data_IF_022716813705
#
_entry.id   IF_022716813705
#
_cell.length_a   1.000
_cell.length_b   1.000
_cell.length_c   1.000
_cell.angle_alpha   90.00
_cell.angle_beta   90.00
_cell.angle_gamma   90.00
#
_symmetry.space_group_name_H-M   'P 1'
#
loop_
_entity.id
_entity.type
_entity.pdbx_description
1 polymer ?
#
# COMPACT_ATOMS: atom_id res chain seq x y z
N UNK A 1 -22.56 3.59 31.49
CA UNK A 1 -22.21 3.23 29.66
C UNK A 1 -21.10 3.30 29.54
N UNK A 2 -21.28 1.83 28.60
CA UNK A 2 -19.99 1.42 28.33
C UNK A 2 -19.28 1.97 27.01
N UNK A 3 -17.83 2.57 27.37
CA UNK A 3 -17.94 3.90 26.23
C UNK A 3 -17.46 3.29 25.24
N UNK A 4 -17.46 2.18 24.79
CA UNK A 4 -16.55 1.64 23.46
C UNK A 4 -18.13 1.48 22.76
N UNK A 5 -18.68 1.72 21.71
CA UNK A 5 -19.85 0.84 20.81
C UNK A 5 -19.18 -0.40 20.59
N UNK A 6 -20.14 -1.39 20.64
CA UNK A 6 -19.76 -2.82 19.96
C UNK A 6 -19.47 -2.68 18.30
N UNK A 7 -18.33 -3.19 17.42
CA UNK A 7 -18.04 -2.87 16.29
C UNK A 7 -19.07 -3.91 15.27
N UNK A 8 -19.82 -3.64 14.66
CA UNK A 8 -20.84 -4.65 13.91
C UNK A 8 -20.53 -4.33 12.05
N UNK A 9 -19.91 -5.76 11.81
CA UNK A 9 -20.09 -5.57 10.23
C UNK A 9 -20.55 -4.83 9.05
N UNK A 10 -21.88 -5.15 9.68
CA UNK A 10 -22.73 -4.82 9.06
C UNK A 10 -22.93 -3.03 8.89
N UNK A 11 -22.63 -2.43 10.14
CA UNK A 11 -22.24 -0.53 10.56
C UNK A 11 -21.47 -0.30 10.22
N UNK A 12 -20.54 -0.69 9.63
CA UNK A 12 -19.38 -0.41 9.76
C UNK A 12 -19.34 0.54 8.62
N UNK A 13 -18.72 1.96 8.66
CA UNK A 13 -18.45 2.99 8.34
C UNK A 13 -16.74 3.87 8.10
N UNK A 14 -16.68 4.55 7.00
CA UNK A 14 -16.06 5.11 7.09
C UNK A 14 -15.76 6.58 7.70
N UNK A 15 -14.32 6.87 8.69
CA UNK A 15 -14.59 8.45 8.90
C UNK A 15 -14.47 9.20 7.48
N UNK A 16 -16.04 10.50 7.55
CA UNK A 16 -15.87 11.23 6.91
C UNK A 16 -14.85 12.13 6.14
N UNK A 17 -14.37 12.67 8.00
CA UNK A 17 -12.61 13.46 7.00
C UNK A 17 -11.45 12.35 6.26
N UNK A 18 -11.82 11.58 6.62
CA UNK A 18 -10.35 10.62 5.67
C UNK A 18 -10.52 10.33 4.13
N UNK A 19 -12.08 10.31 3.67
CA UNK A 19 -12.64 10.20 2.56
C UNK A 19 -12.72 12.02 1.93
N UNK A 20 -12.66 13.11 2.34
CA UNK A 20 -12.44 14.27 1.93
C UNK A 20 -10.92 14.74 1.48
N UNK A 21 -11.86 15.05 -0.11
CA UNK A 21 -10.95 15.68 -0.71
C UNK A 21 -9.46 16.49 -0.01
N UNK A 22 -8.39 16.60 -1.05
CA UNK A 22 -7.55 17.62 0.34
C UNK A 22 -7.83 19.00 -0.28
N UNK A 23 -7.64 20.38 0.40
CA UNK A 23 -7.77 21.47 -0.29
C UNK A 23 -6.83 21.50 -1.33
N UNK A 24 -7.36 22.12 -2.52
CA UNK A 24 -6.68 22.98 -3.84
C UNK A 24 -6.33 22.01 -4.22
N UNK A 25 -6.57 20.71 -3.77
CA UNK A 25 -5.85 19.69 -4.24
C UNK A 25 -6.83 18.56 -5.25
N UNK A 26 -6.31 17.69 -6.44
CA UNK A 26 -7.37 16.71 -6.57
C UNK A 26 -6.48 15.11 -6.79
N UNK A 27 -7.05 13.82 -6.71
CA UNK A 27 -6.61 13.03 -6.95
C UNK A 27 -6.35 12.92 -8.83
N UNK A 28 -5.30 12.35 -9.45
CA UNK A 28 -4.82 12.21 -10.53
C UNK A 28 -4.33 10.76 -11.05
N UNK A 29 -4.44 10.27 -12.18
CA UNK A 29 -3.81 8.40 -12.24
C UNK A 29 -2.99 8.85 -13.37
N UNK A 30 -1.42 8.70 -13.69
CA UNK A 30 -0.80 8.79 -14.68
C UNK A 30 -1.37 7.14 -15.29
N UNK A 31 -1.38 7.03 -16.54
CA UNK A 31 -1.33 6.14 -17.25
C UNK A 31 -0.08 5.12 -17.55
N UNK A 32 0.13 4.18 -17.23
CA UNK A 32 1.36 3.26 -17.89
C UNK A 32 1.20 2.78 -19.19
N UNK A 33 2.47 1.93 -19.81
CA UNK A 33 2.30 1.23 -20.86
C UNK A 33 0.66 0.60 -21.55
N UNK A 34 -0.27 0.31 -20.42
CA UNK A 34 -1.32 -0.39 -20.38
C UNK A 34 -2.39 0.62 -19.96
N UNK A 35 -3.55 0.54 -20.23
CA UNK A 35 -4.94 0.93 -19.22
C UNK A 35 -5.41 0.64 -18.10
N UNK A 36 -4.74 -0.67 -17.72
CA UNK A 36 -5.22 -0.98 -16.38
C UNK A 36 -3.67 -0.88 -15.21
N UNK A 37 -2.75 -0.17 -15.45
CA UNK A 37 -1.68 0.69 -14.45
C UNK A 37 -1.95 1.91 -14.89
N UNK A 38 -2.83 2.20 -13.65
CA UNK A 38 -3.29 3.36 -13.18
C UNK A 38 -2.65 4.13 -12.14
N UNK A 39 -1.16 5.17 -12.09
CA UNK A 39 -0.43 5.06 -10.81
C UNK A 39 -0.84 6.61 -10.51
N UNK A 40 -1.17 6.18 -9.27
CA UNK A 40 -2.27 7.64 -8.57
C UNK A 40 -0.96 8.97 -7.96
N UNK A 41 -1.30 9.55 -8.12
CA UNK A 41 -0.72 11.16 -7.23
C UNK A 41 -1.62 12.17 -7.50
N UNK A 42 -1.56 13.37 -6.49
CA UNK A 42 -1.97 14.31 -6.19
C UNK A 42 -1.95 15.70 -7.07
N UNK A 43 -2.24 16.14 -7.52
CA UNK A 43 -2.57 17.12 -8.18
C UNK A 43 -2.41 19.03 -7.54
N UNK A 44 -1.94 19.43 -7.11
CA UNK A 44 -1.75 20.84 -6.24
C UNK A 44 -1.95 21.99 -7.03
N UNK A 45 -3.40 22.51 -7.07
CA UNK A 45 -3.72 23.54 -7.68
C UNK A 45 -2.91 25.06 -6.94
N UNK A 46 -2.29 25.92 -7.90
CA UNK A 46 -1.35 27.11 -7.00
C UNK A 46 -2.26 28.34 -7.49
N UNK A 47 -2.44 29.38 -6.71
CA UNK A 47 -2.95 30.58 -6.54
C UNK A 47 -2.49 31.29 -7.82
N UNK A 48 -3.06 32.43 -8.73
CA UNK A 48 -2.07 32.94 -9.73
C UNK A 48 -1.34 33.82 -9.15
N UNK A 49 0.13 34.29 -9.63
CA UNK A 49 1.09 35.73 -9.13
C UNK A 49 0.32 36.89 -9.83
N UNK A 50 0.43 37.79 -8.56
CA UNK A 50 0.29 38.81 -9.16
C UNK A 50 1.62 39.70 -10.44
N UNK A 51 0.93 40.51 -10.93
CA UNK A 51 2.14 40.90 -12.40
C UNK A 51 1.65 42.13 -12.35
N UNK A 52 2.53 43.26 -12.86
CA UNK A 52 2.45 44.55 -13.23
C UNK A 52 1.26 44.66 -13.84
N UNK A 53 0.84 43.55 -14.94
CA UNK A 53 -0.14 43.82 -15.91
C UNK A 53 -1.37 42.45 -15.40
N UNK A 54 -2.17 42.40 -14.28
CA UNK A 54 -3.20 41.07 -14.44
C UNK A 54 -1.91 40.29 -13.59
N UNK A 55 -2.73 38.88 -14.06
CA UNK A 55 -1.85 37.77 -12.98
C UNK A 55 -1.55 36.82 -14.14
N UNK A 56 0.06 36.00 -13.75
CA UNK A 56 0.52 35.42 -14.03
C UNK A 56 -0.12 33.65 -13.88
N UNK A 57 -0.86 32.95 -14.49
CA UNK A 57 -1.24 31.58 -13.93
C UNK A 57 0.23 30.86 -13.31
N UNK A 58 0.20 29.66 -11.87
CA UNK A 58 1.17 29.40 -11.62
C UNK A 58 0.58 27.68 -12.02
N UNK A 59 1.42 26.94 -13.06
CA UNK A 59 1.06 25.48 -13.27
C UNK A 59 1.40 25.09 -12.18
N UNK A 60 0.05 23.33 -11.95
CA UNK A 60 -0.21 22.69 -10.74
C UNK A 60 1.17 22.08 -10.16
N UNK A 61 1.18 21.31 -9.19
CA UNK A 61 2.28 20.67 -8.44
C UNK A 61 2.02 19.30 -8.33
N UNK A 62 2.38 18.21 -8.83
CA UNK A 62 2.16 16.77 -8.66
C UNK A 62 2.84 16.45 -7.91
N UNK A 63 2.45 15.61 -6.39
CA UNK A 63 2.73 15.14 -5.26
C UNK A 63 2.62 13.72 -5.16
N UNK A 64 3.70 12.91 -4.87
CA UNK A 64 3.47 11.28 -4.47
C UNK A 64 2.57 11.39 -3.78
N UNK A 65 1.21 10.11 -3.51
CA UNK A 65 0.02 10.40 -3.09
C UNK A 65 0.03 8.76 -2.10
N UNK A 66 -0.05 8.40 -1.25
CA UNK A 66 -0.40 7.47 -0.35
C UNK A 66 -1.99 6.98 -0.12
N UNK A 67 -2.60 8.30 -0.38
CA UNK A 67 -4.20 8.00 0.61
C UNK A 67 -4.98 6.83 -0.30
N UNK A 68 -4.49 6.58 -1.64
CA UNK A 68 -5.44 5.45 -2.63
C UNK A 68 -6.84 5.88 -2.55
N UNK A 69 -7.70 5.26 -3.15
CA UNK A 69 -8.76 6.05 -3.58
C UNK A 69 -9.75 6.73 -2.33
N UNK A 70 -9.13 6.99 -1.02
CA UNK A 70 -10.14 7.34 -0.39
C UNK A 70 -10.30 9.13 -0.75
N UNK A 71 -9.39 9.59 -1.12
CA UNK A 71 -9.41 10.82 -1.91
C UNK A 71 -9.52 11.60 -2.89
N UNK A 72 -9.99 10.19 -3.79
CA UNK A 72 -10.81 10.51 -5.31
C UNK A 72 -12.05 10.34 -4.78
N UNK A 73 -12.61 12.13 -5.64
CA UNK A 73 -13.93 12.32 -5.37
C UNK A 73 -14.92 11.32 -6.87
N UNK A 74 -14.47 10.45 -7.02
CA UNK A 74 -14.98 9.82 -8.07
C UNK A 74 -15.11 8.09 -7.80
N UNK A 75 -14.51 7.89 -6.32
CA UNK A 75 -14.72 6.36 -6.02
C UNK A 75 -15.63 6.40 -4.63
N UNK A 76 -16.82 5.95 -4.83
CA UNK A 76 -17.68 5.32 -3.81
C UNK A 76 -17.00 4.55 -2.64
N UNK A 77 -16.96 4.72 -1.41
CA UNK A 77 -15.82 4.06 -0.90
C UNK A 77 -16.80 2.95 0.01
N UNK A 78 -16.96 2.04 0.32
CA UNK A 78 -17.00 0.91 1.31
C UNK A 78 -16.77 0.10 2.21
N UNK A 79 -16.38 0.55 3.10
CA UNK A 79 -15.45 -0.43 3.51
C UNK A 79 -15.84 -1.60 4.02
N UNK A 80 -16.79 -2.58 3.89
CA UNK A 80 -17.51 -3.59 4.10
C UNK A 80 -17.40 -4.33 3.07
N UNK A 81 -17.01 -3.81 1.71
CA UNK A 81 -17.03 -4.46 0.41
C UNK A 81 -15.23 -4.13 0.17
N UNK A 82 -14.52 -3.69 0.89
CA UNK A 82 -12.74 -3.29 0.59
C UNK A 82 -12.76 -2.47 -0.57
N UNK A 83 -11.56 -2.29 -1.01
CA UNK A 83 -11.07 -1.27 -2.08
C UNK A 83 -11.16 -2.22 -3.24
N UNK A 84 -11.14 -2.11 -4.51
CA UNK A 84 -11.00 -2.71 -5.85
C UNK A 84 -9.77 -3.28 -5.64
N UNK A 85 -9.61 -4.53 -5.93
CA UNK A 85 -8.71 -5.72 -5.86
C UNK A 85 -7.41 -5.23 -7.57
N UNK A 86 -7.31 -4.07 -7.40
CA UNK A 86 -6.19 -3.60 -8.82
C UNK A 86 -5.34 -4.26 -9.35
N UNK A 87 -4.51 -5.24 -8.60
CA UNK A 87 -3.39 -6.10 -8.84
C UNK A 87 -3.76 -7.44 -9.63
N UNK A 88 -5.12 -7.97 -9.10
CA UNK A 88 -5.27 -9.06 -9.50
C UNK A 88 -5.25 -9.73 -10.79
N UNK A 89 -5.90 -8.98 -12.26
CA UNK A 89 -5.50 -9.00 -13.34
C UNK A 89 -3.94 -9.60 -13.73
N UNK A 90 -2.97 -8.65 -12.77
CA UNK A 90 -1.61 -8.74 -13.05
C UNK A 90 -1.22 -10.35 -12.47
N UNK A 91 -1.82 -10.39 -11.29
CA UNK A 91 -1.52 -12.10 -10.50
C UNK A 91 -1.65 -12.99 -11.30
N UNK A 92 -2.97 -12.88 -12.37
CA UNK A 92 -3.76 -13.83 -13.13
C UNK A 92 -3.39 -14.22 -13.93
N UNK A 93 -2.81 -12.86 -15.06
CA UNK A 93 -2.25 -13.02 -15.78
C UNK A 93 -0.52 -13.74 -16.32
N UNK A 94 -0.01 -14.03 -14.85
CA UNK A 94 1.30 -14.41 -15.00
C UNK A 94 1.01 -16.05 -14.92
N UNK A 95 0.28 -16.56 -14.28
CA UNK A 95 -0.45 -17.84 -14.67
C UNK A 95 0.78 -19.07 -13.86
N UNK A 96 1.12 -18.58 -12.44
CA UNK A 96 2.19 -19.13 -11.58
C UNK A 96 1.72 -18.90 -10.14
N UNK A 97 0.13 -18.84 -10.12
CA UNK A 97 -0.61 -18.83 -8.84
C UNK A 97 -2.10 -20.25 -9.02
N UNK A 98 -2.14 -20.78 -7.97
CA UNK A 98 -3.32 -21.29 -7.94
C UNK A 98 -4.08 -20.65 -7.05
N UNK A 99 -5.68 -21.46 -6.92
CA UNK A 99 -6.39 -20.89 -5.34
C UNK A 99 -6.59 -22.00 -4.90
N UNK A 100 -6.65 -21.42 -3.53
CA UNK A 100 -6.91 -22.80 -2.48
C UNK A 100 -8.25 -22.50 -2.60
N UNK A 101 -9.13 -23.39 -1.79
CA UNK A 101 -10.45 -24.48 -1.66
C UNK A 101 -10.92 -23.15 -0.46
N UNK A 102 -10.31 -23.13 0.47
CA UNK A 102 -10.00 -21.88 1.60
C UNK A 102 -9.08 -21.74 1.93
N UNK A 103 -9.27 -20.78 3.59
CA UNK A 103 -7.89 -20.87 4.04
C UNK A 103 -7.03 -22.15 4.73
N UNK A 104 -6.18 -22.62 4.70
CA UNK A 104 -4.96 -23.56 5.05
C UNK A 104 -4.49 -23.67 6.44
N UNK A 105 -4.35 -22.54 6.88
CA UNK A 105 -3.56 -22.29 8.49
C UNK A 105 -5.00 -22.77 9.27
N UNK A 106 -4.55 -23.98 10.35
CA UNK A 106 -5.45 -24.71 11.46
C UNK A 106 -6.03 -23.50 11.56
N UNK A 107 -5.52 -22.50 12.51
CA UNK A 107 -6.20 -21.29 12.93
C UNK A 107 -7.40 -20.29 12.02
N UNK A 108 -6.86 -20.24 10.97
CA UNK A 108 -7.36 -19.58 10.03
C UNK A 108 -8.91 -20.38 9.98
N UNK A 109 -8.98 -21.67 9.99
CA UNK A 109 -9.83 -22.41 9.74
C UNK A 109 -10.73 -22.15 10.75
N UNK A 110 -10.49 -22.13 11.94
CA UNK A 110 -10.83 -22.36 13.04
C UNK A 110 -11.78 -20.65 13.17
N UNK A 111 -11.29 -20.05 13.15
CA UNK A 111 -11.67 -18.68 12.91
C UNK A 111 -13.01 -18.19 11.71
N UNK A 112 -12.44 -18.90 10.81
CA UNK A 112 -13.61 -19.22 9.58
C UNK A 112 -14.72 -19.51 10.18
N UNK A 113 -14.18 -20.92 10.71
CA UNK A 113 -15.72 -21.67 11.35
C UNK A 113 -16.39 -21.33 12.71
N UNK A 114 -16.13 -20.36 13.14
CA UNK A 114 -16.53 -19.63 14.47
C UNK A 114 -17.72 -18.78 14.53
N UNK A 115 -18.79 -19.77 14.81
CA UNK A 115 -20.07 -18.55 14.86
C UNK A 115 -19.77 -17.44 15.59
N UNK A 116 -19.14 -17.03 16.59
CA UNK A 116 -19.41 -16.15 17.41
C UNK A 116 -18.58 -14.52 16.33
N UNK A 117 -17.96 -15.11 15.45
CA UNK A 117 -17.15 -14.14 14.71
C UNK A 117 -17.87 -13.87 13.22
N UNK A 118 -19.11 -14.29 13.53
CA UNK A 118 -19.62 -13.93 12.03
C UNK A 118 -20.26 -12.45 11.87
N UNK A 119 -20.51 -11.89 13.13
CA UNK A 119 -20.55 -10.92 12.84
C UNK A 119 -19.75 -9.40 12.88
N UNK A 120 -18.55 -10.00 13.26
CA UNK A 120 -17.43 -9.28 13.28
C UNK A 120 -16.32 -9.59 11.52
N UNK A 121 -17.04 -10.81 10.89
CA UNK A 121 -16.46 -11.16 9.49
C UNK A 121 -16.29 -10.11 8.16
N UNK A 122 -14.54 -9.94 7.78
CA UNK A 122 -15.27 -9.34 6.39
C UNK A 122 -15.91 -10.00 5.28
N UNK A 123 -16.50 -9.63 4.28
CA UNK A 123 -17.32 -10.07 3.47
C UNK A 123 -16.52 -10.34 2.51
N UNK A 124 -15.30 -11.22 2.83
CA UNK A 124 -14.79 -11.79 1.89
C UNK A 124 -14.57 -13.06 0.71
N UNK A 125 -15.22 -12.23 -0.96
CA UNK A 125 -14.92 -13.63 -1.71
C UNK A 125 -14.31 -14.07 -2.30
N UNK A 126 -13.23 -14.00 -2.18
CA UNK A 126 -12.10 -14.54 -2.77
C UNK A 126 -11.46 -15.29 -1.96
N UNK A 127 -10.92 -16.27 -2.94
CA UNK A 127 -9.79 -17.79 -2.22
C UNK A 127 -8.87 -16.93 -2.14
N UNK A 128 -7.73 -17.46 -0.96
CA UNK A 128 -6.55 -17.45 -1.04
C UNK A 128 -5.82 -17.84 -1.94
N UNK A 129 -4.94 -17.43 -2.15
CA UNK A 129 -3.74 -18.20 -3.75
C UNK A 129 -2.53 -18.13 -2.93
N UNK A 130 -2.24 -19.52 -3.77
CA UNK A 130 -0.45 -20.22 -3.75
C UNK A 130 0.50 -20.03 -4.79
N UNK A 131 1.57 -19.57 -4.99
CA UNK A 131 2.84 -20.27 -6.19
C UNK A 131 2.02 -21.73 -6.22
N UNK A 132 2.00 -22.02 -7.68
CA UNK A 132 2.24 -23.21 -8.18
C UNK A 132 3.50 -23.97 -8.14
N UNK A 133 3.31 -25.56 -7.48
CA UNK A 133 4.39 -26.14 -7.06
C UNK A 133 5.34 -25.85 -8.70
N UNK A 134 6.95 -25.70 -7.75
CA UNK A 134 7.63 -25.20 -8.62
C UNK A 134 7.79 -24.39 -9.22
N UNK A 135 7.05 -23.04 -8.78
CA UNK A 135 7.01 -21.41 -9.29
C UNK A 135 7.32 -20.87 -8.07
N UNK A 136 7.85 -19.53 -8.20
CA UNK A 136 8.31 -18.58 -7.33
C UNK A 136 7.49 -16.96 -7.83
N UNK A 137 6.84 -16.97 -7.06
CA UNK A 137 5.76 -15.55 -7.72
C UNK A 137 6.82 -14.08 -6.86
N UNK A 138 7.83 -14.23 -6.49
CA UNK A 138 8.03 -12.82 -5.62
C UNK A 138 8.90 -12.11 -6.38
N UNK A 139 9.04 -11.00 -6.36
CA UNK A 139 9.38 -9.36 -7.56
C UNK A 139 11.01 -9.89 -7.66
N UNK A 140 12.06 -10.24 -6.01
CA UNK A 140 12.79 -10.23 -6.68
C UNK A 140 13.62 -12.07 -7.99
N UNK A 141 12.77 -13.10 -7.73
CA UNK A 141 12.18 -13.69 -8.85
C UNK A 141 12.50 -13.34 -10.17
N UNK A 142 11.23 -12.59 -10.52
CA UNK A 142 11.30 -12.38 -11.90
C UNK A 142 12.24 -11.23 -12.07
N UNK A 143 12.44 -10.52 -11.44
CA UNK A 143 13.72 -9.28 -11.81
C UNK A 143 15.13 -10.28 -11.84
N UNK A 144 15.25 -11.10 -11.27
CA UNK A 144 16.53 -11.97 -11.62
C UNK A 144 16.57 -13.10 -12.88
N UNK A 145 15.54 -13.28 -13.35
CA UNK A 145 15.27 -13.37 -14.39
C UNK A 145 14.81 -12.77 -15.75
N UNK A 146 15.26 -11.14 -15.93
CA UNK A 146 15.05 -10.09 -16.97
C UNK A 146 13.65 -9.44 -16.93
N UNK A 147 12.33 -9.77 -16.03
CA UNK A 147 11.10 -9.78 -16.52
C UNK A 147 10.45 -8.21 -15.67
N UNK A 148 10.25 -7.58 -16.39
CA UNK A 148 9.71 -6.71 -15.43
C UNK A 148 8.18 -6.59 -15.73
N UNK A 149 7.65 -6.43 -14.19
CA UNK A 149 6.16 -6.78 -14.01
C UNK A 149 5.42 -5.46 -14.10
N UNK A 150 4.71 -5.57 -14.22
CA UNK A 150 3.66 -4.53 -13.76
C UNK A 150 4.00 -3.45 -12.66
N UNK A 151 4.43 -4.28 -11.17
CA UNK A 151 4.85 -3.32 -10.37
C UNK A 151 5.73 -2.82 -10.50
N UNK A 152 6.43 -3.54 -10.92
CA UNK A 152 7.87 -2.36 -11.69
C UNK A 152 7.76 -1.54 -12.11
N UNK A 153 6.95 -1.18 -13.48
CA UNK A 153 6.53 -0.21 -14.24
C UNK A 153 5.92 0.89 -13.11
N UNK A 154 4.47 0.35 -12.56
CA UNK A 154 4.13 1.23 -11.26
C UNK A 154 5.02 1.85 -10.75
N UNK A 155 5.56 1.56 -9.81
CA UNK A 155 6.69 2.01 -9.09
C UNK A 155 7.77 2.86 -9.56
N UNK A 156 8.18 2.60 -11.06
CA UNK A 156 8.91 3.19 -11.80
C UNK A 156 8.14 4.77 -12.12
N UNK A 157 6.96 4.78 -12.66
CA UNK A 157 6.45 5.67 -12.71
C UNK A 157 5.86 6.65 -11.69
N UNK A 158 5.42 6.37 -10.36
CA UNK A 158 5.11 6.68 -9.24
C UNK A 158 6.60 7.49 -8.79
N UNK A 159 7.59 6.61 -8.83
CA UNK A 159 8.32 7.79 -8.10
C UNK A 159 9.05 8.67 -9.07
N UNK A 160 9.09 8.73 -10.16
CA UNK A 160 9.16 10.12 -11.46
C UNK A 160 8.00 11.31 -10.81
N UNK A 161 7.16 10.90 -10.44
CA UNK A 161 5.70 12.12 -9.98
C UNK A 161 5.70 13.07 -11.64
N UNK A 162 5.80 12.21 -12.68
CA UNK A 162 5.33 12.81 -13.73
C UNK A 162 6.57 14.04 -14.18
N UNK A 163 7.74 14.15 -13.62
CA UNK A 163 8.59 15.46 -13.39
C UNK A 163 9.08 15.56 -15.05
N UNK A 164 9.41 14.57 -15.63
CA UNK A 164 9.78 15.13 -16.97
C UNK A 164 8.38 15.83 -17.92
N UNK A 165 7.21 14.64 -18.47
CA UNK A 165 6.57 15.41 -19.08
C UNK A 165 5.86 17.16 -18.67
N UNK A 166 5.75 16.92 -17.60
CA UNK A 166 5.49 18.27 -16.51
C UNK A 166 6.04 19.35 -16.96
N UNK A 167 7.97 19.20 -17.06
CA UNK A 167 8.79 20.00 -17.27
C UNK A 167 8.81 20.34 -18.46
N UNK A 168 8.73 19.34 -19.75
CA UNK A 168 8.52 19.48 -21.44
C UNK A 168 7.01 20.37 -21.04
N UNK A 169 6.16 20.21 -20.84
CA UNK A 169 4.53 21.03 -21.08
C UNK A 169 5.40 22.83 -20.46
N UNK A 170 5.87 22.84 -19.46
CA UNK A 170 6.73 24.26 -19.35
C UNK A 170 7.13 24.93 -20.23
N UNK A 171 8.26 24.50 -20.79
CA UNK A 171 8.85 24.09 -21.48
C UNK A 171 8.36 24.65 -23.29
N UNK A 172 7.35 23.75 -23.44
CA UNK A 172 6.51 24.05 -24.61
C UNK A 172 5.85 25.45 -24.83
N UNK A 173 5.43 26.01 -23.52
CA UNK A 173 4.34 26.89 -23.43
C UNK A 173 4.60 28.11 -23.28
N UNK A 174 6.25 28.23 -24.26
CA UNK A 174 6.67 29.66 -24.12
C UNK A 174 8.25 29.80 -23.72
N UNK A 175 8.65 31.34 -23.62
CA UNK A 175 10.01 31.54 -22.97
C UNK A 175 9.62 31.75 -21.62
N UNK A 176 8.13 31.99 -20.99
CA UNK A 176 7.97 32.34 -19.47
C UNK A 176 7.86 31.00 -18.89
N UNK A 177 7.16 29.52 -19.52
CA UNK A 177 7.00 28.40 -18.84
C UNK A 177 9.01 28.00 -19.16
N UNK A 178 9.68 28.15 -20.09
CA UNK A 178 11.20 27.35 -20.04
C UNK A 178 11.61 27.81 -18.96
N UNK A 179 11.63 29.88 -18.63
CA UNK A 179 12.13 29.79 -17.26
C UNK A 179 11.57 29.40 -16.10
N UNK A 180 10.36 29.12 -16.09
CA UNK A 180 9.43 28.44 -15.08
C UNK A 180 9.69 27.10 -14.77
N UNK A 181 10.80 26.28 -15.78
CA UNK A 181 11.17 24.98 -16.01
C UNK A 181 12.49 24.78 -15.23
N UNK A 182 12.84 26.02 -15.33
CA UNK A 182 14.84 26.17 -14.93
C UNK A 182 14.67 26.60 -13.29
N UNK A 183 13.50 27.58 -13.10
CA UNK A 183 13.49 27.94 -11.60
C UNK A 183 13.17 26.88 -11.25
N UNK A 184 11.93 26.30 -10.92
CA UNK A 184 11.50 24.94 -10.35
C UNK A 184 12.48 23.32 -10.32
N UNK A 185 13.45 23.27 -10.86
CA UNK A 185 14.64 22.17 -11.09
C UNK A 185 15.99 22.93 -10.55
N UNK A 186 15.81 24.00 -9.41
CA UNK A 186 16.82 24.62 -9.59
C UNK A 186 17.02 23.89 -7.70
N UNK A 187 17.72 23.04 -7.70
CA UNK A 187 17.49 21.90 -6.29
C UNK A 187 19.71 22.57 -5.92
N UNK A 188 19.37 22.16 -4.71
CA UNK A 188 21.11 21.83 -4.38
C UNK A 188 21.20 20.52 -4.38
N UNK A 189 22.65 20.53 -5.12
CA UNK A 189 22.97 18.93 -5.75
C UNK A 189 23.15 17.78 -4.28
N UNK A 190 23.06 18.59 -3.30
CA UNK A 190 23.10 17.45 -1.56
C UNK A 190 24.12 16.72 -1.85
N UNK A 191 24.00 15.50 -0.82
CA UNK A 191 25.22 14.59 -0.33
C UNK A 191 24.40 13.52 -0.95
N UNK A 192 24.74 12.00 -1.65
CA UNK A 192 23.64 10.95 -1.81
C UNK A 192 24.95 9.87 -0.77
N UNK A 193 25.97 10.23 -0.83
CA UNK A 193 27.42 9.17 0.06
C UNK A 193 27.02 7.94 -0.79
N UNK A 194 27.27 7.95 -2.05
CA UNK A 194 27.77 7.74 -3.13
C UNK A 194 25.89 6.52 -3.25
N UNK A 195 25.12 6.93 -3.16
CA UNK A 195 23.67 6.44 -4.21
C UNK A 195 23.92 6.67 -5.49
N UNK A 196 23.44 5.46 -6.18
CA UNK A 196 23.07 5.33 -7.59
C UNK A 196 22.07 6.02 -8.03
N UNK A 197 20.95 7.37 -7.46
CA UNK A 197 20.01 7.96 -7.95
C UNK A 197 20.31 8.05 -9.09
N UNK A 198 19.58 8.37 -10.45
CA UNK A 198 19.15 8.57 -11.73
C UNK A 198 18.28 9.80 -11.98
N UNK A 199 18.40 10.59 -13.08
CA UNK A 199 17.63 11.62 -13.30
C UNK A 199 16.09 11.28 -13.56
N UNK A 200 16.09 10.02 -13.86
CA UNK A 200 14.78 9.37 -14.28
C UNK A 200 14.66 8.07 -14.11
N UNK A 201 13.66 7.43 -13.32
CA UNK A 201 13.50 6.10 -12.82
C UNK A 201 12.85 5.36 -13.99
N UNK A 202 13.64 4.33 -14.37
CA UNK A 202 12.90 3.36 -15.58
C UNK A 202 12.57 2.15 -14.85
N UNK A 203 11.62 1.29 -15.70
CA UNK A 203 11.22 -0.31 -15.00
C UNK A 203 12.52 -1.21 -15.43
N UNK A 204 13.35 -1.06 -16.14
CA UNK A 204 14.60 -1.67 -15.94
C UNK A 204 15.69 -1.16 -14.99
N UNK A 205 15.75 0.19 -14.59
CA UNK A 205 16.18 0.46 -12.88
C UNK A 205 15.59 -0.22 -12.00
N UNK A 206 14.07 -0.10 -11.63
CA UNK A 206 13.81 -0.94 -10.57
C UNK A 206 13.97 -2.52 -10.72
N UNK A 207 13.94 -2.73 -12.04
CA UNK A 207 14.38 -4.49 -11.77
C UNK A 207 15.87 -4.57 -11.66
N UNK A 208 16.32 -4.02 -11.70
CA UNK A 208 17.93 -4.02 -11.64
C UNK A 208 18.71 -3.91 -9.85
N UNK A 209 17.32 -2.90 -9.49
CA UNK A 209 17.74 -3.16 -7.93
C UNK A 209 17.13 -3.77 -7.22
N UNK A 210 15.86 -4.11 -7.81
CA UNK A 210 15.43 -5.08 -6.99
C UNK A 210 16.22 -7.15 -7.18
N UNK A 211 16.43 -7.19 -8.33
CA UNK A 211 17.45 -8.06 -8.71
C UNK A 211 18.70 -8.57 -7.99
N UNK A 212 19.53 -7.24 -7.39
CA UNK A 212 20.65 -7.24 -6.80
C UNK A 212 20.63 -7.12 -5.69
N UNK A 213 19.19 -7.01 -4.60
CA UNK A 213 18.97 -7.01 -3.60
C UNK A 213 19.00 -5.43 -3.06
N UNK A 214 19.06 -4.28 -3.74
CA UNK A 214 18.87 -2.80 -2.95
C UNK A 214 17.90 -2.69 -2.84
N UNK A 215 16.79 -3.02 -3.57
CA UNK A 215 15.33 -2.56 -3.09
C UNK A 215 14.05 -3.52 -3.02
N UNK A 216 13.35 -3.00 -2.76
CA UNK A 216 12.14 -4.67 -2.88
C UNK A 216 10.81 -3.76 -2.87
N UNK A 217 9.84 -4.41 -3.30
CA UNK A 217 8.25 -4.07 -3.80
C UNK A 217 7.60 -5.28 -2.77
N UNK A 218 7.07 -4.65 -1.61
CA UNK A 218 6.29 -5.52 -0.61
C UNK A 218 4.92 -5.80 -1.50
N UNK A 219 4.72 -6.85 -1.77
CA UNK A 219 3.48 -6.96 -2.74
C UNK A 219 2.99 -8.53 -2.70
N UNK A 220 2.06 -8.76 -1.86
CA UNK A 220 1.62 -10.12 -1.38
C UNK A 220 0.96 -10.37 -2.51
N UNK A 221 0.83 -11.82 -3.43
CA UNK A 221 -0.20 -12.11 -4.24
C UNK A 221 -1.66 -12.28 -3.30
N UNK A 222 -1.98 -12.24 -2.36
CA UNK A 222 -3.22 -11.98 -1.85
C UNK A 222 -4.02 -10.57 -1.30
N UNK A 223 -2.90 -9.64 -1.52
CA UNK A 223 -2.98 -7.89 -1.35
C UNK A 223 -3.22 -7.36 -2.73
N UNK A 224 -4.20 -7.47 -3.64
CA UNK A 224 -4.24 -7.44 -5.04
C UNK A 224 -5.21 -5.63 -4.76
N UNK A 225 -5.15 -4.93 -3.64
CA UNK A 225 -5.86 -3.93 -3.37
C UNK A 225 -4.34 -3.09 -3.47
N UNK A 226 -3.39 -3.36 -2.69
CA UNK A 226 -2.19 -2.48 -2.92
C UNK A 226 -2.00 -1.89 -3.56
N UNK A 227 -1.85 -0.63 -3.99
CA UNK A 227 -1.06 0.03 -4.89
C UNK A 227 0.51 0.23 -4.70
N UNK A 228 1.14 -0.55 -6.30
CA UNK A 228 2.24 -1.06 -5.64
C UNK A 228 3.55 0.33 -5.38
N UNK A 229 4.28 -0.07 -4.88
CA UNK A 229 5.93 0.91 -3.67
C UNK A 229 6.66 0.27 -3.89
N UNK A 230 8.24 0.92 -4.11
CA UNK A 230 9.28 0.18 -3.30
C UNK A 230 9.91 1.11 -2.80
N UNK A 231 10.65 0.46 -1.56
CA UNK A 231 12.07 0.52 -0.86
C UNK A 231 12.95 0.79 -0.97
N UNK A 232 14.14 1.14 -1.05
CA UNK A 232 15.32 1.12 -1.19
C UNK A 232 16.28 2.33 -1.90
N UNK A 233 17.46 2.51 -1.63
CA UNK A 233 18.18 3.61 -1.19
C UNK A 233 17.91 4.69 -1.89
N UNK A 234 18.17 4.38 -3.61
CA UNK A 234 17.99 4.96 -4.82
C UNK A 234 16.62 5.66 -5.02
N UNK A 235 15.59 5.50 -4.58
CA UNK A 235 14.46 5.88 -4.31
C UNK A 235 13.61 7.29 -3.31
N UNK A 236 12.56 7.24 -3.44
CA UNK A 236 12.34 8.34 -2.21
C UNK A 236 12.12 7.63 -0.60
N UNK A 237 12.92 8.19 0.05
CA UNK A 237 12.66 7.95 1.39
C UNK A 237 11.45 7.39 1.56
N UNK A 238 10.90 6.55 2.16
CA UNK A 238 9.22 6.27 2.61
C UNK A 238 9.42 5.81 4.21
N UNK A 239 8.19 5.94 4.86
CA UNK A 239 7.65 6.27 5.93
C UNK A 239 6.57 4.99 6.13
N UNK A 240 7.00 4.86 7.32
CA UNK A 240 5.79 3.71 8.00
C UNK A 240 4.99 4.13 9.08
N UNK A 241 3.60 3.67 9.18
CA UNK A 241 2.95 4.12 10.77
C UNK A 241 2.61 2.68 11.23
N UNK A 242 2.75 2.61 12.41
CA UNK A 242 2.20 1.75 13.41
C UNK A 242 1.10 1.97 13.98
N UNK A 243 -0.02 0.99 13.83
CA UNK A 243 -1.55 1.05 14.05
C UNK A 243 -1.63 -0.54 14.82
N UNK A 244 -2.86 -1.08 15.25
CA UNK A 244 -2.99 -1.91 16.36
C UNK A 244 -4.09 -1.77 17.56
N UNK A 245 -4.33 -2.79 18.01
CA UNK A 245 -5.51 -2.91 18.80
C UNK A 245 -4.71 -3.57 20.52
N UNK A 246 -4.86 -2.51 21.57
CA UNK A 246 -4.12 -3.33 22.65
C UNK A 246 -5.04 -4.69 23.20
N UNK A 247 -5.03 -4.95 24.59
CA UNK A 247 -5.55 -5.90 25.29
C UNK A 247 -6.71 -4.89 26.23
N UNK A 248 -6.09 -3.81 25.96
CA UNK A 248 -6.92 -2.46 26.89
C UNK A 248 -7.83 -1.75 26.39
N UNK A 249 -7.34 -1.39 24.77
CA UNK A 249 -8.20 -0.29 23.93
C UNK A 249 -8.35 -0.43 22.38
N UNK A 250 -9.31 -0.05 21.95
CA UNK A 250 -9.42 -0.22 20.38
C UNK A 250 -10.54 -1.17 19.86
N UNK A 251 -10.97 -0.49 18.67
CA UNK A 251 -11.96 -1.73 17.66
C UNK A 251 -11.49 -1.93 16.39
N UNK A 252 -11.92 -2.87 15.62
CA UNK A 252 -12.11 -3.20 14.01
C UNK A 252 -12.24 -2.06 13.63
N UNK A 253 -12.97 -0.99 14.01
CA UNK A 253 -13.52 0.56 13.25
C UNK A 253 -12.48 1.23 13.79
N UNK A 254 -12.15 1.29 14.92
CA UNK A 254 -11.09 2.79 15.38
C UNK A 254 -9.34 1.96 14.05
N UNK A 255 -9.36 0.66 14.24
CA UNK A 255 -8.21 0.43 13.26
C UNK A 255 -8.22 0.61 12.01
N UNK A 256 -9.47 0.94 11.09
CA UNK A 256 -9.62 1.35 10.37
C UNK A 256 -9.28 2.55 10.11
N UNK A 257 -10.16 3.66 10.37
CA UNK A 257 -9.92 5.15 10.38
C UNK A 257 -8.20 4.94 10.96
N UNK A 258 -7.77 4.71 12.02
CA UNK A 258 -5.92 4.92 12.20
C UNK A 258 -5.46 4.49 10.63
N UNK A 259 -5.90 3.58 9.81
CA UNK A 259 -4.65 2.97 8.81
C UNK A 259 -5.39 3.62 7.43
N UNK A 260 -6.61 4.32 7.84
CA UNK A 260 -7.36 5.45 6.69
C UNK A 260 -6.58 6.53 6.96
N UNK A 261 -6.37 7.33 8.15
CA UNK A 261 -6.06 8.25 8.50
C UNK A 261 -4.60 8.51 8.43
N UNK A 262 -3.14 7.49 8.63
CA UNK A 262 -2.19 7.44 8.20
C UNK A 262 -1.72 7.34 6.99
N UNK A 263 -2.47 6.60 6.10
CA UNK A 263 -2.16 7.21 4.69
C UNK A 263 -2.70 8.14 3.88
N UNK A 264 -3.61 8.74 4.12
CA UNK A 264 -4.08 10.25 4.16
C UNK A 264 -3.05 11.11 4.30
N UNK A 265 -2.22 10.81 5.91
CA UNK A 265 -1.13 11.73 5.62
C UNK A 265 0.44 11.54 5.01
N UNK A 266 0.50 10.61 4.15
CA UNK A 266 1.44 10.09 3.75
C UNK A 266 2.46 9.04 4.32
N UNK A 267 1.76 8.17 5.16
CA UNK A 267 2.19 6.74 5.18
C UNK A 267 2.39 6.03 4.10
N UNK A 268 3.87 5.58 3.64
CA UNK A 268 3.88 4.56 2.52
C UNK A 268 3.04 3.35 2.83
N UNK A 269 3.75 2.54 3.57
CA UNK A 269 3.45 1.44 4.40
C UNK A 269 2.87 1.86 6.20
N UNK A 270 1.87 0.42 6.56
CA UNK A 270 1.00 0.65 7.44
C UNK A 270 1.30 -0.87 8.58
N UNK A 271 1.91 -0.79 9.69
CA UNK A 271 2.11 -2.04 10.43
C UNK A 271 0.89 -2.33 11.27
N UNK A 272 0.10 -3.46 11.40
CA UNK A 272 -0.88 -4.15 12.48
C UNK A 272 0.06 -4.43 13.42
N UNK A 273 -0.09 -3.67 14.69
CA UNK A 273 0.99 -4.31 15.97
C UNK A 273 -0.13 -5.33 16.81
N UNK A 274 -1.12 -5.25 15.96
CA UNK A 274 -2.51 -5.94 17.58
C UNK A 274 -2.12 -6.76 18.08
N UNK A 275 -2.01 -6.67 19.21
CA UNK A 275 -1.84 -7.71 20.61
C UNK A 275 -3.00 -8.13 21.42
N UNK A 276 -3.92 -7.51 21.17
CA UNK A 276 -5.41 -7.28 21.61
C UNK A 276 -5.97 -8.68 20.92
N UNK A 277 -7.35 -9.28 21.58
CA UNK A 277 -8.78 -10.12 20.98
C UNK A 277 -9.25 -9.52 19.52
N UNK A 278 -9.19 -10.56 18.66
CA UNK A 278 -9.50 -10.31 17.60
C UNK A 278 -8.78 -9.78 16.31
N UNK A 279 -7.36 -10.47 16.67
CA UNK A 279 -6.26 -9.74 16.01
C UNK A 279 -6.38 -10.10 14.13
N UNK A 280 -6.83 -11.36 14.34
CA UNK A 280 -7.14 -12.07 12.31
C UNK A 280 -8.35 -11.35 12.06
N UNK A 281 -9.15 -10.80 12.53
CA UNK A 281 -10.46 -10.01 12.29
C UNK A 281 -10.10 -8.57 11.82
N UNK A 282 -9.44 -7.89 12.49
CA UNK A 282 -8.69 -6.51 12.74
C UNK A 282 -8.09 -6.60 11.36
N UNK A 283 -7.45 -7.14 11.61
CA UNK A 283 -6.17 -7.48 9.97
C UNK A 283 -7.06 -7.82 9.15
N UNK A 284 -7.76 -8.46 8.68
CA UNK A 284 -8.47 -8.87 7.24
C UNK A 284 -9.46 -7.61 7.24
N UNK A 285 -9.92 -6.84 8.52
CA UNK A 285 -10.68 -5.24 7.70
C UNK A 285 -9.48 -4.52 7.09
N UNK A 286 -7.78 -4.39 7.91
CA UNK A 286 -6.87 -3.83 7.59
C UNK A 286 -6.49 -3.61 5.95
N UNK A 287 -6.02 -4.83 5.79
CA UNK A 287 -5.93 -5.32 4.54
C UNK A 287 -6.58 -5.06 3.26
N UNK A 288 -7.74 -5.75 3.50
CA UNK A 288 -9.32 -5.32 2.27
C UNK A 288 -9.38 -3.25 2.58
N UNK A 289 -8.58 -3.14 3.10
CA UNK A 289 -8.78 -1.65 2.76
C UNK A 289 -7.88 -1.22 2.69
N UNK A 290 -6.50 -1.83 2.53
CA UNK A 290 -5.49 -1.11 2.48
C UNK A 290 -4.70 -0.17 1.11
N UNK A 291 -4.63 0.88 0.53
CA UNK A 291 -4.24 0.49 -0.64
C UNK A 291 -2.67 0.64 -0.67
N UNK A 292 -2.03 0.47 1.04
CA UNK A 292 -0.76 0.48 0.83
C UNK A 292 -0.19 -1.00 1.09
N UNK A 293 1.11 -1.30 1.55
CA UNK A 293 1.61 -2.72 1.96
C UNK A 293 1.51 -2.62 3.72
N UNK A 294 1.01 -3.81 3.82
CA UNK A 294 0.44 -3.99 5.26
C UNK A 294 2.15 -4.94 5.90
N UNK A 295 2.33 -4.20 7.36
CA UNK A 295 3.79 -5.55 7.94
C UNK A 295 2.87 -5.96 9.11
N UNK A 296 3.87 -6.76 9.38
CA UNK A 296 3.45 -7.68 11.13
C UNK A 296 4.50 -7.69 11.56
N UNK A 297 4.36 -8.19 12.77
CA UNK A 297 5.77 -9.18 13.39
C UNK A 297 4.62 -10.31 14.08
N UNK A 298 4.94 -11.46 13.37
CA UNK A 298 4.04 -12.34 13.25
C UNK A 298 4.23 -13.54 14.97
N UNK A 299 5.63 -12.73 15.54
CA UNK A 299 5.44 -13.80 16.81
C UNK A 299 4.30 -12.44 17.94
N UNK A 300 3.65 -11.81 17.68
CA UNK A 300 2.78 -11.33 17.99
C UNK A 300 1.16 -12.18 18.48
N UNK A 301 1.22 -12.64 17.36
CA UNK A 301 0.07 -13.16 17.45
C UNK A 301 0.00 -14.85 17.53
N UNK A 302 1.31 -15.37 17.55
CA UNK A 302 1.64 -16.46 17.62
C UNK A 302 2.02 -16.89 19.39
N UNK A 303 2.18 -15.71 19.61
CA UNK A 303 2.17 -15.64 21.64
C UNK A 303 0.71 -15.66 22.19
N UNK A 304 0.06 -14.66 21.57
CA UNK A 304 -1.47 -15.02 21.77
C UNK A 304 -2.11 -16.08 21.59
N UNK A 305 -1.69 -16.99 20.80
CA UNK A 305 -2.17 -18.42 20.33
C UNK A 305 -1.70 -18.93 21.67
N UNK A 306 -0.74 -18.85 22.52
CA UNK A 306 -0.11 -19.39 23.60
C UNK A 306 -0.85 -18.62 24.92
N UNK A 307 -1.39 -17.79 25.21
CA UNK A 307 -2.24 -17.23 26.04
C UNK A 307 -0.62 -15.99 26.70
N UNK A 308 0.07 -15.78 26.01
CA UNK A 308 1.56 -14.92 26.35
C UNK A 308 2.17 -15.66 27.23
N UNK A 309 2.20 -17.35 27.05
CA UNK A 309 3.49 -17.52 27.59
C UNK A 309 4.69 -17.91 26.39
N UNK A 310 5.63 -17.32 26.35
CA UNK A 310 7.00 -17.32 25.32
C UNK A 310 7.21 -18.75 25.59
N UNK A 311 7.22 -19.36 26.43
CA UNK A 311 7.91 -20.76 26.78
C UNK A 311 7.17 -22.41 26.01
N UNK A 312 6.09 -21.15 25.66
CA UNK A 312 4.88 -22.49 24.92
C UNK A 312 4.73 -22.23 23.47
N UNK A 313 5.99 -21.10 23.18
CA UNK A 313 6.30 -21.15 21.50
C UNK A 313 7.05 -22.06 20.98
N UNK A 314 6.22 -22.42 19.80
CA UNK A 314 7.37 -23.72 19.08
C UNK A 314 7.14 -23.11 17.16
N UNK A 315 7.67 -23.91 16.50
CA UNK A 315 7.59 -23.75 15.25
C UNK A 315 6.68 -23.95 14.59
N UNK A 316 5.74 -24.92 14.94
CA UNK A 316 4.44 -25.04 14.29
C UNK A 316 2.82 -24.36 14.72
N UNK A 317 3.40 -23.71 15.76
CA UNK A 317 2.68 -22.43 16.38
C UNK A 317 2.46 -20.89 15.06
N UNK A 318 4.15 -21.04 14.79
CA UNK A 318 4.65 -20.14 13.77
C UNK A 318 4.12 -20.21 12.88
N UNK A 319 4.37 -21.21 12.52
CA UNK A 319 4.79 -21.74 11.06
C UNK A 319 2.74 -21.43 10.68
N UNK A 320 1.87 -21.80 11.28
CA UNK A 320 0.70 -21.39 11.41
C UNK A 320 0.26 -20.01 11.36
N UNK A 321 0.88 -19.64 12.00
CA UNK A 321 0.74 -17.72 12.19
C UNK A 321 1.10 -17.09 10.61
N UNK A 322 2.32 -17.74 10.26
CA UNK A 322 2.73 -17.17 8.98
C UNK A 322 1.80 -17.66 7.81
N UNK A 323 1.75 -18.93 7.68
CA UNK A 323 0.21 -19.41 6.52
C UNK A 323 -0.63 -18.50 6.52
N UNK A 324 -1.18 -18.64 7.93
CA UNK A 324 -2.68 -17.21 7.79
C UNK A 324 -2.30 -16.05 7.64
N UNK A 325 -1.49 -15.41 8.01
CA UNK A 325 -0.55 -14.32 7.81
C UNK A 325 -0.41 -13.78 5.75
N UNK A 326 -0.02 -14.93 5.69
CA UNK A 326 0.20 -14.57 3.86
C UNK A 326 -0.82 -14.99 3.25
N UNK A 327 -1.73 -16.05 3.48
CA UNK A 327 -3.00 -16.22 3.13
C UNK A 327 -4.25 -14.61 3.42
N UNK A 328 -3.68 -14.08 4.12
CA UNK A 328 -4.66 -13.09 4.24
C UNK A 328 -3.89 -11.64 3.55
N UNK A 329 -2.72 -11.69 3.24
CA UNK A 329 -2.00 -10.61 2.22
C UNK A 329 -1.19 -9.28 3.02
N UNK A 330 -0.62 -10.28 4.13
CA UNK A 330 0.71 -9.28 4.70
C UNK A 330 1.15 -9.69 3.93
N UNK A 331 2.11 -7.93 3.09
CA UNK A 331 3.53 -7.94 2.29
C UNK A 331 4.64 -8.23 3.10
N UNK A 332 4.86 -7.80 4.28
CA UNK A 332 6.47 -8.48 4.65
C UNK A 332 6.24 -8.57 6.27
N UNK A 333 7.21 -8.86 6.87
CA UNK A 333 6.88 -9.92 8.03
C UNK A 333 8.50 -9.50 8.80
N UNK A 334 7.86 -8.53 10.34
CA UNK A 334 9.27 -8.78 10.98
C UNK A 334 8.90 -9.58 12.19
N UNK A 335 10.77 -10.56 11.40
CA UNK A 335 11.26 -11.51 12.08
C UNK A 335 12.40 -11.50 12.77
N UNK A 336 12.49 -11.83 13.68
CA UNK A 336 13.61 -11.75 15.01
C UNK A 336 14.04 -13.17 15.52
N UNK A 337 14.74 -13.77 13.76
CA UNK A 337 15.35 -14.23 13.75
C UNK A 337 16.73 -15.72 14.60
#
# INVERSE_FOLDING_TARGET
MNANPKFLAATARVDEAAIKPFPNSRKIYVQGSRPDIRVPMREITQSDTPASFGYEKNPPIYVYDTSGPYTDPDVKIDIRSGLPALRLPWILERDDTEELPGPSSEYGVKRLNDPKLAELRFNLTRKPRRAKPGRNVTQMHYARRGIITPEMEFVAIRENMRRKEYLESLRASGPTGAKLAELLTRQHRGQSFGASIPEEITPEFVRDEVARGRAIIPANINHPEAEPMIIGRNFLVKINANIGNSAVTSSIGEEVDKMTWAIRWGADTVMDLSTGKHIHETREWIIRNSPVPIGTVPIYQALEKVGGKAEELTWEIFRDTLIEQAEQGVDYFTIHA
#
